data_IF_033181888906
#
_entry.id   IF_033181888906
#
_cell.length_a   1.000
_cell.length_b   1.000
_cell.length_c   1.000
_cell.angle_alpha   90.00
_cell.angle_beta   90.00
_cell.angle_gamma   90.00
#
_symmetry.space_group_name_H-M   'P 1'
#
loop_
_entity.id
_entity.type
_entity.pdbx_description
1 polymer ?
#
# COMPACT_ATOMS: atom_id res chain seq x y z
N UNK A 1 12.37 13.23 -17.14
CA UNK A 1 12.16 12.02 -16.68
C UNK A 1 11.48 10.85 -17.09
N UNK A 2 11.06 10.82 -18.46
CA UNK A 2 11.61 9.42 -19.12
C UNK A 2 12.95 8.77 -18.99
N UNK A 3 13.74 9.54 -18.97
CA UNK A 3 15.45 9.65 -19.22
C UNK A 3 16.24 9.31 -18.34
N UNK A 4 15.52 8.82 -16.85
CA UNK A 4 16.26 8.29 -15.93
C UNK A 4 15.17 6.59 -15.94
N UNK A 5 14.85 6.09 -16.49
CA UNK A 5 14.34 4.44 -16.86
C UNK A 5 15.12 4.40 -17.77
N UNK A 6 15.05 2.78 -17.46
CA UNK A 6 16.04 1.96 -18.22
C UNK A 6 15.01 1.21 -19.42
N UNK A 7 13.85 0.87 -18.83
CA UNK A 7 13.24 0.33 -19.64
C UNK A 7 11.11 0.66 -19.43
N UNK A 8 10.72 0.89 -20.15
CA UNK A 8 9.40 1.29 -20.02
C UNK A 8 7.83 0.09 -20.51
N UNK A 9 7.07 -0.15 -19.76
CA UNK A 9 6.05 -0.79 -19.88
C UNK A 9 4.97 0.48 -20.29
N UNK A 10 3.65 0.26 -21.26
CA UNK A 10 2.70 1.09 -21.46
C UNK A 10 1.77 0.40 -21.72
N UNK A 11 0.73 0.28 -20.67
CA UNK A 11 -0.52 -0.35 -20.38
C UNK A 11 -1.88 0.53 -21.15
N UNK A 12 -2.45 -0.02 -21.83
CA UNK A 12 -3.82 0.66 -22.12
C UNK A 12 -4.79 -0.62 -22.13
N UNK A 13 -6.16 -0.24 -20.93
CA UNK A 13 -6.64 -1.13 -20.71
C UNK A 13 -7.04 -3.20 -20.32
N UNK A 14 -5.43 -3.05 -19.36
CA UNK A 14 -4.69 -4.49 -19.51
C UNK A 14 -4.20 -4.92 -20.85
N UNK A 15 -3.97 -4.39 -21.85
CA UNK A 15 -3.09 -4.86 -22.79
C UNK A 15 -1.75 -3.70 -22.73
N UNK A 16 -0.57 -4.53 -23.27
CA UNK A 16 0.71 -4.62 -23.15
C UNK A 16 0.61 -3.44 -24.56
N UNK A 17 1.02 -2.02 -24.85
CA UNK A 17 1.22 -0.92 -25.74
C UNK A 17 2.82 -1.11 -26.22
N UNK A 18 3.35 -1.63 -25.39
CA UNK A 18 4.74 -1.31 -25.39
C UNK A 18 5.80 -1.91 -24.00
N UNK A 19 6.47 -2.65 -24.01
CA UNK A 19 7.51 -3.57 -23.00
C UNK A 19 9.03 -3.53 -23.35
N UNK A 20 9.76 -2.57 -22.73
CA UNK A 20 11.21 -2.46 -23.97
C UNK A 20 11.83 -1.12 -23.28
N UNK A 21 13.07 -0.97 -23.62
CA UNK A 21 13.99 -0.48 -23.37
C UNK A 21 13.76 1.23 -23.76
N UNK A 22 13.48 2.42 -23.08
CA UNK A 22 13.24 4.04 -23.46
C UNK A 22 13.82 3.84 -24.72
N UNK A 23 15.01 3.64 -25.42
CA UNK A 23 15.33 3.89 -26.59
C UNK A 23 14.54 3.61 -27.75
N UNK A 24 14.46 2.32 -27.77
CA UNK A 24 13.56 1.62 -28.81
C UNK A 24 12.11 2.00 -28.81
N UNK A 25 11.65 3.10 -27.86
CA UNK A 25 10.30 3.14 -27.88
C UNK A 25 9.64 4.30 -29.13
N UNK A 26 10.45 5.02 -29.55
CA UNK A 26 10.17 5.28 -30.62
C UNK A 26 10.31 4.87 -32.07
N UNK A 27 10.96 4.03 -32.03
CA UNK A 27 11.34 3.25 -33.19
C UNK A 27 9.77 2.08 -33.75
N UNK A 28 9.58 1.43 -32.62
CA UNK A 28 7.99 0.91 -32.42
C UNK A 28 7.05 1.72 -32.27
N UNK A 29 6.74 3.02 -32.02
CA UNK A 29 5.80 3.62 -32.33
C UNK A 29 5.91 4.02 -33.63
N UNK A 30 6.93 4.61 -34.15
CA UNK A 30 7.18 4.95 -35.88
C UNK A 30 6.92 3.75 -36.84
N UNK A 31 7.25 2.68 -36.33
CA UNK A 31 7.02 1.21 -37.29
C UNK A 31 5.72 1.05 -36.80
N UNK A 32 4.70 1.44 -35.87
CA UNK A 32 2.77 1.16 -36.13
C UNK A 32 2.65 2.75 -36.87
N UNK A 33 3.57 3.24 -37.35
CA UNK A 33 2.85 4.47 -37.87
C UNK A 33 2.61 5.96 -37.06
N UNK A 34 3.18 5.96 -35.89
CA UNK A 34 2.70 7.24 -35.05
C UNK A 34 4.26 7.81 -34.97
N UNK A 35 4.64 8.94 -35.32
CA UNK A 35 5.54 9.58 -35.81
C UNK A 35 5.78 10.53 -34.61
N UNK A 36 6.88 10.58 -33.61
CA UNK A 36 7.06 11.74 -32.43
C UNK A 36 7.41 13.18 -33.25
N UNK A 37 6.35 14.17 -32.99
CA UNK A 37 6.98 15.74 -33.26
C UNK A 37 8.51 16.06 -32.51
N UNK A 38 9.12 16.90 -33.42
CA UNK A 38 10.53 17.34 -32.67
C UNK A 38 10.70 18.18 -31.15
N UNK A 39 11.25 18.08 -30.54
CA UNK A 39 11.32 18.65 -28.79
C UNK A 39 10.00 18.44 -28.17
N UNK A 40 9.42 17.21 -28.33
CA UNK A 40 8.23 16.97 -27.89
C UNK A 40 8.06 15.98 -26.50
N UNK A 41 7.83 15.95 -25.63
CA UNK A 41 7.95 15.01 -24.76
C UNK A 41 7.40 13.49 -24.75
N UNK A 42 8.16 13.03 -25.08
CA UNK A 42 8.76 10.94 -25.50
C UNK A 42 6.87 10.64 -24.23
N UNK A 43 6.96 10.66 -23.09
CA UNK A 43 5.97 10.09 -22.36
C UNK A 43 4.24 11.11 -22.34
N UNK A 44 4.48 12.26 -22.93
CA UNK A 44 3.30 12.62 -23.31
C UNK A 44 2.63 11.82 -24.74
N UNK A 45 3.90 11.70 -25.70
CA UNK A 45 3.44 11.31 -26.79
C UNK A 45 3.19 9.72 -27.04
N UNK A 46 3.46 9.03 -25.91
CA UNK A 46 2.96 7.44 -25.38
C UNK A 46 2.10 7.78 -25.00
N UNK A 47 1.51 8.75 -24.27
CA UNK A 47 -0.19 8.81 -23.40
C UNK A 47 -0.97 9.23 -24.30
N UNK A 48 -0.72 10.24 -25.54
CA UNK A 48 -1.71 11.13 -26.62
C UNK A 48 -2.06 9.62 -27.52
N UNK A 49 -0.99 8.84 -28.09
CA UNK A 49 -1.37 7.96 -28.61
C UNK A 49 -2.40 6.63 -28.13
N UNK A 50 -2.02 6.13 -27.06
CA UNK A 50 -2.67 5.05 -26.61
C UNK A 50 -4.04 5.44 -25.90
N UNK A 51 -4.34 7.17 -25.69
CA UNK A 51 -5.35 7.71 -25.05
C UNK A 51 -6.39 8.12 -26.80
N UNK A 52 -6.00 7.57 -27.79
CA UNK A 52 -6.43 7.58 -28.82
C UNK A 52 -6.71 9.04 -29.63
N UNK A 53 -5.94 10.25 -28.84
CA UNK A 53 -5.84 11.66 -29.07
C UNK A 53 -4.96 12.42 -30.55
N UNK A 54 -4.63 11.55 -30.78
CA UNK A 54 -3.40 11.54 -32.17
C UNK A 54 -4.09 10.82 -33.37
N UNK A 55 -5.33 10.00 -32.99
CA UNK A 55 -5.64 8.82 -33.99
C UNK A 55 -5.18 7.84 -34.70
N UNK A 56 -5.46 6.79 -35.36
CA UNK A 56 -4.14 5.82 -36.18
C UNK A 56 -4.82 4.44 -35.29
N UNK A 57 -4.14 3.54 -35.95
CA UNK A 57 -5.00 2.41 -35.50
C UNK A 57 -3.66 1.59 -34.32
N UNK A 58 -4.43 1.84 -33.19
CA UNK A 58 -3.99 1.33 -32.10
C UNK A 58 -3.67 -0.43 -32.17
N UNK A 59 -4.47 -0.65 -32.76
CA UNK A 59 -4.86 -2.68 -33.25
C UNK A 59 -3.14 -2.53 -33.28
N UNK A 60 -2.74 -1.83 -34.52
CA UNK A 60 -1.38 -2.60 -35.32
C UNK A 60 -0.47 -2.40 -34.66
N UNK A 61 -0.22 -1.21 -33.86
CA UNK A 61 0.69 -1.09 -32.61
C UNK A 61 0.81 -2.21 -31.73
N UNK A 62 -0.55 -2.64 -31.29
CA UNK A 62 -1.08 -3.85 -30.42
C UNK A 62 0.09 -4.89 -30.51
N UNK A 63 -0.79 -5.46 -31.78
CA UNK A 63 -0.04 -6.67 -32.45
C UNK A 63 1.68 -6.52 -33.22
N UNK A 64 2.00 -4.93 -33.20
CA UNK A 64 3.21 -5.05 -33.53
C UNK A 64 3.87 -5.92 -32.12
N UNK A 65 3.70 -5.46 -31.02
CA UNK A 65 4.54 -5.35 -29.58
C UNK A 65 4.35 -6.69 -28.86
N UNK A 66 2.54 -7.24 -29.07
CA UNK A 66 2.49 -8.56 -28.98
C UNK A 66 3.60 -9.68 -29.80
N UNK A 67 3.49 -9.24 -30.96
CA UNK A 67 4.32 -9.83 -31.95
C UNK A 67 5.76 -10.14 -31.41
N UNK A 68 6.39 -9.01 -31.38
CA UNK A 68 7.72 -8.52 -30.65
C UNK A 68 8.32 -9.18 -29.12
N UNK A 69 6.92 -9.39 -28.29
CA UNK A 69 7.06 -10.24 -26.75
C UNK A 69 6.80 -11.47 -27.03
N UNK A 70 5.90 -11.64 -28.01
CA UNK A 70 5.53 -13.44 -28.17
C UNK A 70 6.35 -13.76 -29.57
N UNK A 71 7.09 -13.47 -29.47
CA UNK A 71 8.14 -14.17 -30.75
C UNK A 71 9.41 -15.20 -29.07
N UNK A 72 9.39 -16.09 -29.61
CA UNK A 72 10.28 -16.56 -28.76
C UNK A 72 11.56 -16.06 -28.63
N UNK A 73 12.42 -16.03 -27.95
CA UNK A 73 13.95 -15.16 -28.49
C UNK A 73 14.59 -16.71 -28.77
N UNK A 74 14.90 -16.58 -29.78
CA UNK A 74 15.23 -17.49 -31.16
C UNK A 74 16.61 -17.27 -31.33
N UNK A 75 17.57 -16.93 -30.18
CA UNK A 75 18.80 -17.38 -30.21
C UNK A 75 19.23 -18.27 -29.06
N UNK A 76 19.28 -19.30 -29.24
CA UNK A 76 19.42 -20.69 -28.96
C UNK A 76 18.81 -21.82 -28.99
N UNK A 77 19.17 -22.77 -29.85
CA UNK A 77 18.18 -24.17 -30.33
C UNK A 77 18.72 -24.80 -29.15
N UNK A 78 18.53 -25.14 -28.14
CA UNK A 78 18.44 -26.90 -27.73
C UNK A 78 16.87 -27.88 -27.61
N UNK A 79 17.09 -28.39 -27.85
CA UNK A 79 15.92 -29.32 -28.26
C UNK A 79 14.87 -29.42 -27.19
N UNK A 80 13.18 -29.47 -27.45
CA UNK A 80 12.10 -29.30 -26.71
C UNK A 80 12.53 -31.12 -26.54
N UNK A 81 11.90 -31.35 -25.34
CA UNK A 81 10.76 -32.18 -24.91
C UNK A 81 9.56 -31.55 -24.21
N UNK A 82 8.40 -32.14 -24.49
CA UNK A 82 6.97 -31.52 -24.81
C UNK A 82 6.50 -31.37 -23.00
N UNK A 83 5.83 -30.29 -22.25
CA UNK A 83 4.51 -30.53 -22.18
C UNK A 83 3.73 -29.15 -21.27
N UNK A 84 2.38 -29.27 -21.56
CA UNK A 84 1.78 -28.33 -21.14
C UNK A 84 1.42 -26.68 -20.99
N UNK A 85 0.14 -26.47 -20.97
CA UNK A 85 -0.40 -25.13 -21.42
C UNK A 85 -0.49 -24.39 -19.57
N UNK A 86 0.05 -23.36 -19.22
CA UNK A 86 -0.80 -22.44 -18.63
C UNK A 86 -0.22 -20.45 -18.44
N UNK A 87 -1.39 -20.32 -18.48
CA UNK A 87 -1.00 -18.25 -18.91
C UNK A 87 -0.33 -18.38 -17.19
N UNK A 88 0.95 -17.53 -17.53
CA UNK A 88 1.25 -16.28 -16.27
C UNK A 88 2.70 -15.64 -17.18
N UNK A 89 2.14 -14.33 -17.32
CA UNK A 89 3.21 -13.43 -17.13
C UNK A 89 4.13 -13.35 -16.49
N UNK A 90 5.48 -12.78 -16.86
CA UNK A 90 6.31 -12.67 -16.81
C UNK A 90 7.60 -14.18 -16.85
N UNK A 91 8.35 -13.65 -18.02
CA UNK A 91 9.56 -15.01 -17.94
C UNK A 91 10.75 -13.67 -19.10
N UNK A 92 11.07 -12.46 -18.04
CA UNK A 92 12.07 -11.88 -19.11
C UNK A 92 13.15 -12.32 -18.18
N UNK A 93 14.08 -13.64 -18.81
CA UNK A 93 15.08 -14.22 -18.46
C UNK A 93 16.07 -12.94 -18.06
N UNK A 94 16.68 -13.12 -16.90
CA UNK A 94 17.82 -12.37 -16.35
C UNK A 94 19.53 -12.80 -16.81
N UNK A 95 19.63 -12.24 -18.00
CA UNK A 95 21.09 -12.94 -18.85
C UNK A 95 22.33 -12.82 -17.49
N UNK A 96 22.71 -13.89 -17.24
CA UNK A 96 23.69 -13.40 -16.18
C UNK A 96 25.01 -12.53 -16.75
N UNK A 97 25.81 -11.47 -16.65
CA UNK A 97 26.80 -10.86 -16.50
C UNK A 97 27.03 -9.97 -15.67
N UNK A 98 27.59 -9.65 -14.63
CA UNK A 98 27.77 -9.23 -13.46
C UNK A 98 27.09 -10.16 -12.28
N UNK A 99 27.61 -11.07 -11.40
CA UNK A 99 27.01 -11.67 -10.30
C UNK A 99 27.00 -10.56 -8.94
N UNK A 100 25.73 -9.61 -9.74
CA UNK A 100 25.09 -9.61 -8.10
C UNK A 100 24.81 -10.28 -7.13
N UNK A 101 25.40 -10.75 -6.18
CA UNK A 101 24.62 -11.14 -5.50
C UNK A 101 23.37 -10.69 -4.93
N UNK A 102 22.01 -11.00 -5.28
CA UNK A 102 20.99 -10.74 -4.81
C UNK A 102 21.07 -11.80 -3.62
N UNK A 103 21.58 -10.82 -2.66
CA UNK A 103 21.32 -12.01 -1.54
C UNK A 103 19.65 -12.25 -1.04
N UNK A 104 19.74 -13.60 -1.38
CA UNK A 104 18.88 -14.68 -1.04
C UNK A 104 18.66 -13.69 0.24
N UNK A 105 17.55 -12.47 0.36
CA UNK A 105 16.94 -12.08 1.54
C UNK A 105 16.06 -12.93 1.76
N UNK A 106 16.09 -14.00 2.49
CA UNK A 106 15.29 -15.04 3.53
C UNK A 106 15.31 -13.53 4.63
N UNK A 107 14.29 -13.08 4.49
CA UNK A 107 13.73 -12.91 5.80
C UNK A 107 13.54 -13.58 6.61
N UNK A 108 14.36 -13.63 7.03
CA UNK A 108 14.31 -14.65 8.16
C UNK A 108 13.33 -14.55 9.13
N UNK A 109 12.07 -15.06 9.05
CA UNK A 109 10.70 -14.64 9.71
C UNK A 109 10.97 -14.50 11.23
N UNK A 110 10.72 -13.43 11.73
CA UNK A 110 10.98 -13.09 13.51
C UNK A 110 10.01 -13.44 13.86
N UNK A 111 10.36 -14.40 14.90
CA UNK A 111 9.49 -14.60 15.48
C UNK A 111 7.86 -14.41 15.99
N UNK A 112 6.68 -14.44 16.18
CA UNK A 112 5.28 -13.82 16.06
C UNK A 112 5.51 -13.14 17.33
N UNK A 113 6.26 -13.56 18.59
CA UNK A 113 6.37 -12.40 19.71
C UNK A 113 7.66 -11.02 19.46
N UNK A 114 8.26 -11.16 18.77
CA UNK A 114 9.05 -10.08 18.41
C UNK A 114 8.27 -9.31 17.20
N UNK A 115 7.37 -9.73 16.40
CA UNK A 115 6.73 -8.97 15.66
C UNK A 115 5.53 -8.31 16.69
N UNK A 116 5.51 -8.76 17.14
CA UNK A 116 4.01 -8.28 18.42
C UNK A 116 4.72 -7.16 19.30
N UNK A 117 5.97 -7.30 19.48
CA UNK A 117 6.43 -6.16 20.54
C UNK A 117 6.78 -5.39 19.87
N UNK A 118 7.58 -5.51 18.57
CA UNK A 118 7.67 -4.30 17.77
C UNK A 118 6.62 -3.80 16.82
N UNK A 119 5.61 -3.85 17.12
CA UNK A 119 4.12 -3.29 16.54
C UNK A 119 3.77 -2.38 17.93
N UNK A 120 3.68 -3.32 18.96
CA UNK A 120 3.52 -2.71 20.60
C UNK A 120 4.01 -1.39 20.62
N UNK A 121 5.84 -1.40 20.48
CA UNK A 121 6.01 -0.43 20.85
C UNK A 121 6.02 0.59 19.67
N UNK A 122 5.55 0.27 17.89
CA UNK A 122 5.57 1.21 17.33
C UNK A 122 4.37 2.05 17.54
N UNK A 123 3.01 1.46 17.83
CA UNK A 123 2.10 1.70 18.44
C UNK A 123 2.04 2.73 19.83
N UNK A 124 2.83 2.30 20.38
CA UNK A 124 3.21 3.14 21.75
C UNK A 124 3.75 4.42 21.17
N UNK A 125 4.86 4.42 20.32
CA UNK A 125 5.62 5.75 20.23
C UNK A 125 4.37 6.99 19.38
N UNK A 126 3.81 5.86 18.56
CA UNK A 126 2.51 6.86 17.75
C UNK A 126 1.67 7.26 18.27
N UNK A 127 1.11 6.74 19.69
CA UNK A 127 0.19 7.22 20.59
C UNK A 127 0.76 8.32 21.15
N UNK A 128 2.45 8.19 21.63
CA UNK A 128 2.96 9.25 22.25
C UNK A 128 3.35 10.47 21.98
N UNK A 129 3.44 10.49 20.11
CA UNK A 129 3.92 11.38 19.07
C UNK A 129 2.74 12.15 19.18
N UNK A 130 1.51 11.63 19.32
CA UNK A 130 0.08 12.06 18.78
C UNK A 130 -0.47 12.24 20.24
N UNK A 131 0.03 13.00 21.11
CA UNK A 131 -0.66 12.92 22.67
C UNK A 131 -1.99 13.62 22.92
N UNK A 132 -2.24 14.49 21.99
CA UNK A 132 -3.18 15.46 22.26
C UNK A 132 -4.70 14.93 22.49
N UNK A 133 -5.22 13.92 22.02
CA UNK A 133 -6.24 13.25 22.08
C UNK A 133 -6.01 12.07 23.79
N UNK A 134 -5.09 11.46 23.98
CA UNK A 134 -4.39 11.09 25.11
C UNK A 134 -4.42 12.39 25.99
N UNK A 135 -4.17 13.23 25.90
CA UNK A 135 -3.96 13.78 27.15
C UNK A 135 -5.03 15.07 27.27
N UNK A 136 -6.01 15.05 26.46
CA UNK A 136 -7.77 15.23 26.41
C UNK A 136 -8.31 14.72 27.01
N UNK A 137 -8.29 12.89 27.14
CA UNK A 137 -9.09 11.76 27.47
C UNK A 137 -8.68 11.82 28.97
N UNK A 138 -6.96 11.85 29.27
CA UNK A 138 -6.77 11.90 30.56
C UNK A 138 -7.35 12.89 31.62
N UNK A 139 -7.04 14.44 30.79
CA UNK A 139 -7.39 15.14 31.53
C UNK A 139 -9.02 15.30 32.24
N UNK A 140 -9.62 14.87 31.10
CA UNK A 140 -11.11 14.86 31.26
C UNK A 140 -11.85 13.71 32.79
N UNK A 141 -11.13 12.54 32.23
CA UNK A 141 -10.97 11.57 33.78
C UNK A 141 -10.85 12.42 34.89
N UNK A 142 -9.25 12.84 35.00
CA UNK A 142 -8.79 13.82 36.39
C UNK A 142 -10.33 14.56 36.86
N UNK A 143 -10.51 15.35 36.07
CA UNK A 143 -11.90 16.31 36.41
C UNK A 143 -12.96 15.86 36.62
N UNK A 144 -13.60 14.68 36.39
CA UNK A 144 -14.58 13.77 36.75
C UNK A 144 -14.66 13.24 38.22
N UNK A 145 -13.08 12.04 38.16
CA UNK A 145 -12.37 12.11 39.72
C UNK A 145 -12.54 12.79 40.40
N UNK A 146 -12.50 14.22 40.22
CA UNK A 146 -12.48 15.24 41.34
C UNK A 146 -13.76 15.24 41.33
N UNK A 147 -14.50 15.67 40.59
CA UNK A 147 -16.15 16.13 40.98
C UNK A 147 -16.20 14.86 41.69
N UNK A 148 -16.30 13.61 41.11
CA UNK A 148 -16.96 12.61 42.14
C UNK A 148 -16.60 12.05 43.31
N UNK A 149 -15.10 12.24 43.55
CA UNK A 149 -14.47 12.42 45.02
C UNK A 149 -15.09 13.67 45.62
N UNK A 150 -15.53 15.10 45.27
CA UNK A 150 -15.83 15.75 45.78
C UNK A 150 -17.55 15.49 46.04
N UNK A 151 -18.21 14.99 45.41
CA UNK A 151 -19.57 14.31 45.91
C UNK A 151 -19.86 13.72 46.73
N UNK A 152 -18.77 12.46 46.78
CA UNK A 152 -18.80 11.43 47.47
C UNK A 152 -17.68 11.49 48.73
N UNK A 153 -17.07 12.34 49.03
CA UNK A 153 -16.36 12.89 50.21
C UNK A 153 -16.73 12.10 51.57
N UNK A 154 -15.96 11.48 52.10
CA UNK A 154 -16.19 10.62 53.46
C UNK A 154 -17.25 9.89 53.39
N UNK A 155 -17.68 9.27 52.45
CA UNK A 155 -18.33 8.14 52.01
C UNK A 155 -17.92 6.66 52.12
N UNK A 156 -18.69 5.27 52.51
CA UNK A 156 -17.79 4.29 52.63
C UNK A 156 -17.31 3.82 53.67
N UNK A 157 -17.44 4.80 55.09
CA UNK A 157 -16.97 3.97 56.01
C UNK A 157 -18.06 4.03 57.25
N UNK A 158 -19.21 4.36 56.81
CA UNK A 158 -20.65 4.06 57.66
C UNK A 158 -21.57 3.26 56.93
N UNK A 159 -22.06 2.41 57.58
CA UNK A 159 -23.00 1.31 57.33
C UNK A 159 -24.31 1.78 57.42
N UNK A 160 -24.49 3.21 58.41
CA UNK A 160 -25.84 3.81 57.77
C UNK A 160 -26.42 4.40 56.68
N UNK A 161 -25.14 4.90 55.70
CA UNK A 161 -24.92 5.30 54.77
C UNK A 161 -24.93 4.89 53.57
N UNK A 162 -25.52 3.31 53.39
CA UNK A 162 -25.21 2.23 52.44
C UNK A 162 -26.01 2.51 51.22
N UNK A 163 -27.20 2.86 50.85
CA UNK A 163 -27.80 3.32 49.97
C UNK A 163 -26.47 4.76 49.10
N UNK A 164 -25.63 5.71 49.73
CA UNK A 164 -25.10 6.25 49.50
C UNK A 164 -23.43 5.87 48.47
N UNK A 165 -23.01 4.79 49.69
CA UNK A 165 -22.35 3.73 48.83
C UNK A 165 -22.38 2.79 47.71
N UNK A 166 -23.58 2.18 47.29
CA UNK A 166 -24.16 1.65 46.43
C UNK A 166 -24.13 2.71 45.18
N UNK A 167 -25.09 4.10 45.36
CA UNK A 167 -24.63 5.12 44.48
C UNK A 167 -23.56 5.19 44.27
N UNK A 168 -22.44 5.43 44.52
CA UNK A 168 -20.84 5.59 44.50
C UNK A 168 -20.46 4.59 43.18
N UNK A 169 -20.32 3.48 44.14
CA UNK A 169 -20.09 2.05 42.76
C UNK A 169 -21.22 2.55 41.35
N UNK A 170 -22.35 2.47 41.86
CA UNK A 170 -22.97 2.45 40.32
C UNK A 170 -22.45 3.80 39.40
N UNK A 171 -22.10 4.81 40.26
CA UNK A 171 -22.05 6.10 39.08
C UNK A 171 -20.65 5.93 38.66
N UNK A 172 -19.51 5.66 39.28
CA UNK A 172 -18.01 4.58 38.66
C UNK A 172 -18.36 3.63 37.46
N UNK A 173 -19.62 3.05 37.81
CA UNK A 173 -19.18 1.57 37.27
C UNK A 173 -19.49 2.22 35.86
N UNK A 174 -20.89 3.32 35.60
CA UNK A 174 -21.49 4.18 34.58
C UNK A 174 -20.57 4.65 33.92
N UNK A 175 -19.66 4.93 34.65
CA UNK A 175 -18.80 5.94 34.23
C UNK A 175 -18.12 5.38 32.98
N UNK A 176 -17.00 4.33 33.52
CA UNK A 176 -15.95 3.53 33.43
C UNK A 176 -16.77 2.81 31.97
N UNK A 177 -17.98 2.52 32.22
CA UNK A 177 -18.85 2.00 30.73
C UNK A 177 -19.07 3.29 29.40
N UNK A 178 -19.12 4.29 30.40
CA UNK A 178 -19.21 5.16 29.07
C UNK A 178 -18.16 5.47 28.53
N UNK A 179 -16.83 6.23 29.17
CA UNK A 179 -15.74 6.51 29.17
C UNK A 179 -15.10 5.15 27.48
N UNK A 180 -15.29 4.08 28.18
CA UNK A 180 -15.13 2.97 27.10
C UNK A 180 -15.44 2.65 25.46
N UNK A 181 -16.86 3.07 25.94
CA UNK A 181 -18.15 2.80 24.85
C UNK A 181 -17.56 4.03 24.00
N UNK A 182 -17.71 5.05 23.76
CA UNK A 182 -17.31 6.65 23.50
C UNK A 182 -16.73 6.16 21.78
N UNK A 183 -15.52 5.87 22.13
CA UNK A 183 -14.34 5.83 21.12
C UNK A 183 -14.88 5.21 20.09
N UNK A 184 -15.25 3.96 20.51
CA UNK A 184 -15.72 2.70 19.91
C UNK A 184 -16.68 2.82 19.06
N UNK A 185 -17.84 3.91 19.37
CA UNK A 185 -19.32 4.62 17.99
C UNK A 185 -18.70 5.67 17.84
N UNK A 186 -17.68 6.48 18.11
CA UNK A 186 -17.04 7.78 16.99
C UNK A 186 -16.22 7.33 15.71
N UNK A 187 -15.65 5.58 15.71
CA UNK A 187 -15.07 5.15 15.11
C UNK A 187 -16.02 4.19 13.74
N UNK A 188 -17.05 4.45 13.80
CA UNK A 188 -18.23 3.43 13.16
C UNK A 188 -18.71 4.29 12.20
N UNK A 189 -18.14 5.53 12.10
CA UNK A 189 -19.18 7.25 11.35
C UNK A 189 -17.95 7.11 10.61
#
# INVERSE_FOLDING_TARGET
MISQFDNIMVLDRGRCMYCGPKNEILNTYEYAGFTCPRFYNIAEFVLEVITEQRGGDLESLYKICRSEYEKPKSRHKHPKNEMDSETTCSKQKIERDDVYTFENNTKQKLSTWQQQKILLLRALICIKRDSTMTILRFSAHVIVALLLGAVFYNFGNDAQKVNSNIACLFFLLLFLFFANSMPAVQMCK
#
